data_IF_862119601684
#
_entry.id   IF_862119601684
#
_cell.length_a   1.000
_cell.length_b   1.000
_cell.length_c   1.000
_cell.angle_alpha   90.00
_cell.angle_beta   90.00
_cell.angle_gamma   90.00
#
_symmetry.space_group_name_H-M   'P 1'
#
loop_
_entity.id
_entity.type
_entity.pdbx_description
1 polymer ?
#
# COMPACT_ATOMS: atom_id res chain seq x y z
N UNK A 1 10.99 21.93 -2.79
CA UNK A 1 9.76 21.80 -2.55
C UNK A 1 9.58 23.17 -2.56
N UNK A 2 8.00 23.98 -2.75
CA UNK A 2 7.70 25.00 -2.62
C UNK A 2 7.12 25.84 -1.88
N UNK A 3 7.64 27.55 -1.96
CA UNK A 3 6.61 28.17 -0.67
C UNK A 3 5.61 27.81 -0.46
N UNK A 4 4.52 27.60 -1.23
CA UNK A 4 2.89 27.06 -0.79
C UNK A 4 3.08 26.16 -0.28
N UNK A 5 3.78 25.40 -0.24
CA UNK A 5 4.04 23.92 0.28
C UNK A 5 4.81 24.20 2.33
N UNK A 6 5.76 25.11 2.03
CA UNK A 6 6.27 25.71 3.17
C UNK A 6 5.30 26.44 4.39
N UNK A 7 4.45 27.24 3.47
CA UNK A 7 3.66 28.13 4.49
C UNK A 7 2.22 27.41 5.03
N UNK A 8 1.68 25.96 4.15
CA UNK A 8 0.86 24.87 4.50
C UNK A 8 1.36 24.12 5.81
N UNK A 9 2.49 24.17 5.97
CA UNK A 9 2.89 23.09 7.14
C UNK A 9 3.36 23.07 8.05
N UNK A 10 3.50 22.56 9.25
CA UNK A 10 4.38 22.79 10.35
C UNK A 10 6.04 22.78 10.23
N UNK A 11 6.97 23.40 10.97
CA UNK A 11 8.11 23.54 10.34
C UNK A 11 8.99 22.35 10.04
N UNK A 12 8.35 21.54 11.59
CA UNK A 12 9.12 20.21 11.61
C UNK A 12 8.94 19.25 10.05
N UNK A 13 7.62 19.62 10.18
CA UNK A 13 7.11 17.88 8.91
C UNK A 13 7.42 18.52 7.38
N UNK A 14 7.63 20.20 7.20
CA UNK A 14 8.10 20.91 5.67
C UNK A 14 10.05 19.94 6.03
N UNK A 15 10.36 19.87 7.39
CA UNK A 15 12.37 20.17 7.19
C UNK A 15 12.50 18.06 7.08
N UNK A 16 11.26 18.08 7.61
CA UNK A 16 11.29 16.24 7.55
C UNK A 16 11.13 15.86 5.61
N UNK A 17 10.46 16.32 5.79
CA UNK A 17 9.70 15.77 4.09
C UNK A 17 10.63 16.36 3.61
N UNK A 18 11.47 17.66 3.13
CA UNK A 18 12.14 17.97 2.65
C UNK A 18 13.55 16.90 2.50
N UNK A 19 13.99 16.46 3.80
CA UNK A 19 15.17 15.36 4.02
C UNK A 19 14.63 14.21 2.94
N UNK A 20 13.54 13.90 3.17
CA UNK A 20 13.07 12.69 2.91
C UNK A 20 13.07 12.70 1.06
N UNK A 21 12.99 14.51 0.33
CA UNK A 21 13.04 13.89 -0.88
C UNK A 21 14.68 14.08 -1.30
N UNK A 22 14.99 14.99 -1.02
CA UNK A 22 16.36 15.19 -1.01
C UNK A 22 17.09 14.11 -1.43
N UNK A 23 16.77 13.35 -0.31
CA UNK A 23 17.61 11.76 -0.27
C UNK A 23 16.93 10.62 -1.24
N UNK A 24 16.06 11.79 -1.93
CA UNK A 24 15.33 10.69 -3.13
C UNK A 24 14.51 9.64 -2.64
N UNK A 25 13.56 9.84 -1.52
CA UNK A 25 12.95 8.81 -1.16
C UNK A 25 11.15 8.98 -1.62
N UNK A 26 10.87 10.47 -2.36
CA UNK A 26 9.89 10.89 -2.90
C UNK A 26 9.72 12.03 -4.10
N UNK A 27 8.84 13.26 -4.00
CA UNK A 27 7.45 12.35 -3.83
C UNK A 27 6.84 11.41 -4.98
N UNK A 28 6.46 10.10 -3.66
CA UNK A 28 5.98 9.18 -4.87
C UNK A 28 4.32 9.86 -4.80
N UNK A 29 4.05 9.20 -6.49
CA UNK A 29 2.91 9.09 -6.65
C UNK A 29 2.71 7.86 -7.68
N UNK A 30 0.97 7.54 -8.19
CA UNK A 30 0.49 6.65 -9.02
C UNK A 30 1.30 6.23 -10.13
N UNK A 31 1.37 7.33 -10.80
CA UNK A 31 2.00 7.19 -12.18
C UNK A 31 3.46 6.74 -12.44
N UNK A 32 4.51 6.89 -10.78
CA UNK A 32 5.55 5.75 -11.10
C UNK A 32 5.30 4.31 -10.87
N UNK A 33 4.08 3.63 -10.65
CA UNK A 33 3.67 2.36 -10.86
C UNK A 33 2.81 2.19 -12.13
N UNK A 34 2.60 2.91 -13.03
CA UNK A 34 1.42 3.06 -13.89
C UNK A 34 2.02 2.14 -15.04
N UNK A 35 3.39 2.04 -15.30
CA UNK A 35 3.45 0.80 -16.31
C UNK A 35 4.02 -0.60 -16.00
N UNK A 36 3.88 -0.91 -14.94
CA UNK A 36 3.86 -1.88 -13.94
C UNK A 36 2.04 -2.51 -14.05
N UNK A 37 1.39 -1.31 -13.77
CA UNK A 37 0.15 -1.69 -13.73
C UNK A 37 -0.55 -1.84 -15.06
N UNK A 38 0.16 -1.27 -15.84
CA UNK A 38 -0.30 -1.76 -17.21
C UNK A 38 -0.16 -3.09 -17.97
N UNK A 39 1.05 -3.44 -17.52
CA UNK A 39 2.25 -4.34 -17.97
C UNK A 39 1.44 -6.18 -16.95
N UNK A 40 0.98 -5.65 -16.21
CA UNK A 40 -0.26 -6.33 -15.48
C UNK A 40 -0.95 -6.48 -15.85
N UNK A 41 -2.27 -5.59 -16.41
CA UNK A 41 -3.10 -5.82 -16.96
C UNK A 41 -3.42 -6.43 -18.52
N UNK A 42 -2.14 -6.03 -19.27
CA UNK A 42 -1.84 -6.45 -20.50
C UNK A 42 -1.72 -7.79 -20.28
N UNK A 43 -0.92 -8.30 -19.59
CA UNK A 43 0.02 -9.93 -19.34
C UNK A 43 -1.80 -10.79 -19.02
N UNK A 44 -2.47 -10.43 -18.15
CA UNK A 44 -3.41 -10.97 -17.02
C UNK A 44 -4.42 -11.44 -18.02
N UNK A 45 -5.54 -12.43 -17.52
CA UNK A 45 -6.21 -13.20 -18.33
C UNK A 45 -7.70 -12.27 -18.12
N UNK A 46 -9.03 -12.60 -18.26
CA UNK A 46 -9.90 -11.24 -18.53
C UNK A 46 -10.47 -12.46 -17.20
N UNK A 47 -10.58 -13.31 -17.02
CA UNK A 47 -11.04 -14.08 -15.69
C UNK A 47 -10.12 -13.31 -14.49
N UNK A 48 -9.05 -13.42 -14.61
CA UNK A 48 -8.20 -12.44 -13.56
C UNK A 48 -8.60 -11.48 -13.11
N UNK A 49 -8.39 -10.28 -14.57
CA UNK A 49 -8.79 -9.25 -14.19
C UNK A 49 -10.13 -9.02 -13.22
N UNK A 50 -11.04 -9.94 -13.65
CA UNK A 50 -12.70 -9.99 -13.65
C UNK A 50 -12.44 -10.22 -11.73
N UNK A 51 -11.60 -11.32 -10.81
CA UNK A 51 -11.46 -11.60 -9.92
C UNK A 51 -10.73 -10.27 -9.11
N UNK A 52 -10.27 -9.60 -9.49
CA UNK A 52 -10.06 -8.37 -8.15
C UNK A 52 -11.28 -7.61 -7.96
N UNK A 53 -10.84 -7.17 -6.66
CA UNK A 53 -11.63 -6.41 -5.62
C UNK A 53 -11.96 -5.05 -6.18
N UNK A 54 -13.14 -5.10 -6.37
CA UNK A 54 -13.97 -3.95 -6.89
C UNK A 54 -14.49 -4.08 -8.70
N UNK A 55 -13.74 -4.56 -9.46
CA UNK A 55 -14.08 -5.31 -10.37
C UNK A 55 -15.52 -6.17 -10.86
N UNK A 56 -16.84 -5.54 -11.62
CA UNK A 56 -17.46 -6.10 -11.81
C UNK A 56 -18.12 -5.60 -13.31
N UNK A 57 -19.00 -6.93 -13.51
CA UNK A 57 -19.96 -6.44 -14.93
C UNK A 57 -18.95 -5.96 -15.94
N UNK A 58 -18.18 -6.69 -16.57
CA UNK A 58 -17.59 -6.85 -17.70
C UNK A 58 -16.62 -5.05 -17.57
N UNK A 59 -16.59 -4.74 -16.42
CA UNK A 59 -15.35 -4.06 -16.57
C UNK A 59 -14.48 -4.51 -16.60
N UNK A 60 -13.57 -5.81 -16.56
CA UNK A 60 -12.52 -6.29 -16.95
C UNK A 60 -11.95 -6.10 -18.82
N UNK A 61 -13.38 -6.06 -19.26
CA UNK A 61 -13.15 -5.59 -20.69
C UNK A 61 -12.86 -4.37 -21.06
N UNK A 62 -13.47 -3.56 -20.55
CA UNK A 62 -13.21 -2.34 -20.33
C UNK A 62 -11.64 -2.05 -20.50
N UNK A 63 -11.22 -2.73 -18.86
CA UNK A 63 -9.70 -2.87 -18.34
C UNK A 63 -8.63 -2.95 -19.80
N UNK A 64 -9.42 -4.05 -20.12
CA UNK A 64 -8.54 -5.08 -20.83
C UNK A 64 -8.30 -4.28 -22.03
N UNK A 65 -8.91 -3.48 -22.54
CA UNK A 65 -8.73 -3.33 -23.80
C UNK A 65 -8.27 -1.77 -23.46
N UNK A 66 -8.96 -0.71 -22.89
CA UNK A 66 -8.31 0.64 -22.94
C UNK A 66 -6.81 0.69 -22.33
N UNK A 67 -6.05 -0.84 -21.49
CA UNK A 67 -5.02 -0.75 -21.34
C UNK A 67 -4.34 -1.18 -22.18
N UNK A 68 -4.50 -1.29 -23.49
CA UNK A 68 -3.49 -1.46 -24.69
C UNK A 68 -3.67 -0.27 -25.31
N UNK A 69 -4.66 0.93 -25.14
CA UNK A 69 -4.73 1.49 -26.16
C UNK A 69 -3.80 2.78 -25.24
N UNK A 70 -4.02 2.71 -24.07
CA UNK A 70 -3.23 3.79 -22.88
C UNK A 70 -2.01 3.68 -23.14
N UNK A 71 -1.39 5.04 -23.20
CA UNK A 71 0.58 5.76 -22.93
C UNK A 71 0.89 5.50 -21.67
N UNK A 72 0.13 5.76 -20.59
CA UNK A 72 0.48 6.08 -19.12
C UNK A 72 -1.23 5.77 -18.46
N UNK A 73 -0.58 5.72 -17.07
CA UNK A 73 -1.78 5.36 -16.19
C UNK A 73 -2.51 6.63 -15.28
N UNK A 74 -2.48 7.98 -15.97
CA UNK A 74 -3.60 9.05 -16.27
C UNK A 74 -4.25 8.86 -17.09
N UNK A 75 -3.92 8.62 -18.70
CA UNK A 75 -4.82 8.53 -19.55
C UNK A 75 -5.62 6.86 -19.61
N UNK A 76 -5.07 6.12 -18.88
CA UNK A 76 -6.22 4.84 -18.95
C UNK A 76 -6.73 5.13 -17.83
N UNK A 77 -7.20 6.24 -17.07
CA UNK A 77 -7.79 6.37 -16.11
C UNK A 77 -8.78 7.06 -16.44
N UNK A 78 -8.60 7.55 -17.02
CA UNK A 78 -9.41 8.76 -17.66
C UNK A 78 -10.38 8.45 -18.88
N UNK A 79 -9.71 7.10 -19.68
CA UNK A 79 -10.52 6.61 -20.88
C UNK A 79 -11.44 5.20 -20.18
N UNK A 80 -11.01 4.78 -18.89
CA UNK A 80 -12.07 3.57 -18.28
C UNK A 80 -13.07 4.55 -17.55
N UNK A 81 -12.89 5.53 -16.94
CA UNK A 81 -14.12 6.43 -16.44
C UNK A 81 -15.30 6.56 -17.49
N UNK A 82 -15.99 6.28 -16.26
CA UNK A 82 -17.56 6.22 -16.41
C UNK A 82 -18.28 7.22 -15.61
N UNK A 83 -19.42 7.40 -15.57
CA UNK A 83 -20.50 8.37 -14.69
C UNK A 83 -20.68 6.59 -13.34
N UNK A 84 -20.65 5.38 -13.96
CA UNK A 84 -20.93 4.12 -13.33
C UNK A 84 -19.47 3.67 -12.71
N UNK A 85 -18.22 4.28 -12.83
CA UNK A 85 -16.99 3.84 -12.27
C UNK A 85 -16.36 5.21 -12.26
N UNK A 86 -16.55 6.01 -11.10
CA UNK A 86 -15.86 7.02 -10.54
C UNK A 86 -14.34 6.75 -10.32
N UNK A 87 -13.52 7.65 -10.49
CA UNK A 87 -11.87 8.01 -10.53
C UNK A 87 -11.36 7.00 -9.12
N UNK A 88 -11.72 7.65 -8.08
CA UNK A 88 -11.64 6.88 -6.80
C UNK A 88 -11.89 5.23 -6.67
N UNK A 89 -12.92 4.89 -7.26
CA UNK A 89 -13.14 2.96 -7.57
C UNK A 89 -11.97 3.05 -8.79
N UNK A 90 -11.78 3.45 -9.30
CA UNK A 90 -10.50 2.77 -10.63
C UNK A 90 -9.45 3.08 -9.72
N UNK A 91 -9.05 4.09 -9.12
CA UNK A 91 -7.50 4.17 -8.14
C UNK A 91 -7.69 3.07 -7.20
N UNK A 92 -8.58 2.40 -6.24
CA UNK A 92 -8.49 1.62 -6.06
C UNK A 92 -8.09 0.12 -6.10
N UNK A 93 -9.12 0.01 -7.98
CA UNK A 93 -8.71 -1.31 -8.19
C UNK A 93 -7.11 -1.25 -9.35
N UNK A 94 -6.43 0.07 -9.42
CA UNK A 94 -5.57 -0.11 -9.69
C UNK A 94 -4.66 -0.50 -8.84
N UNK A 95 -4.53 -0.45 -7.54
CA UNK A 95 -3.64 -1.32 -6.27
C UNK A 95 -4.23 -2.26 -6.02
N UNK A 96 -5.60 -2.80 -5.92
CA UNK A 96 -5.88 -4.39 -6.04
C UNK A 96 -5.53 -5.04 -7.09
N UNK A 97 -4.86 -4.60 -8.48
CA UNK A 97 -4.39 -5.46 -9.40
C UNK A 97 -3.30 -5.10 -9.26
N UNK A 98 -2.52 -3.97 -8.66
CA UNK A 98 -0.82 -3.83 -8.29
C UNK A 98 -0.74 -5.27 -6.81
N UNK A 99 -1.69 -5.60 -6.00
CA UNK A 99 -1.24 -6.45 -5.56
C UNK A 99 -2.00 -7.76 -6.04
N UNK A 100 -2.45 -8.33 -6.52
CA UNK A 100 -3.81 -8.95 -7.00
C UNK A 100 -4.50 -9.73 -6.18
N UNK A 101 -5.24 -8.24 -5.18
CA UNK A 101 -6.56 -8.80 -4.21
C UNK A 101 -7.30 -9.17 -4.89
N UNK A 102 -7.88 -10.45 -4.86
CA UNK A 102 -9.22 -10.78 -5.51
C UNK A 102 -9.93 -10.84 -3.95
N UNK A 103 -11.58 -10.84 -4.88
CA UNK A 103 -13.02 -10.72 -4.10
C UNK A 103 -12.85 -12.18 -2.89
N UNK A 104 -12.67 -13.25 -3.72
CA UNK A 104 -12.17 -14.51 -2.16
C UNK A 104 -11.55 -14.22 -1.70
N UNK A 105 -9.75 -13.78 -1.70
CA UNK A 105 -8.96 -13.13 -0.81
C UNK A 105 -9.61 -12.18 0.31
N UNK A 106 -9.85 -11.12 -0.02
CA UNK A 106 -10.28 -9.83 0.60
C UNK A 106 -11.53 -10.69 1.76
N UNK A 107 -13.00 -11.49 1.06
CA UNK A 107 -13.95 -12.11 1.71
C UNK A 107 -13.21 -12.80 3.11
N UNK A 108 -12.16 -13.68 2.59
CA UNK A 108 -11.56 -14.61 3.24
C UNK A 108 -10.85 -14.12 4.43
N UNK A 109 -10.52 -12.84 4.61
CA UNK A 109 -9.70 -11.63 5.69
C UNK A 109 -10.46 -11.04 6.17
N UNK A 110 -11.54 -10.60 5.64
CA UNK A 110 -12.54 -9.95 6.21
C UNK A 110 -13.34 -10.64 7.02
N UNK A 111 -14.07 -11.99 6.71
CA UNK A 111 -15.11 -12.45 7.22
C UNK A 111 -15.02 -12.40 8.47
N UNK A 112 -13.46 -12.96 9.57
CA UNK A 112 -13.89 -13.28 10.60
C UNK A 112 -13.93 -12.25 11.74
N UNK A 113 -13.33 -10.96 11.20
CA UNK A 113 -13.45 -10.10 12.77
C UNK A 113 -12.64 -8.92 12.71
N UNK A 114 -12.40 -8.03 11.29
CA UNK A 114 -11.64 -7.00 10.96
C UNK A 114 -10.23 -7.63 10.96
N UNK A 115 -9.38 -6.31 11.55
CA UNK A 115 -7.84 -6.89 11.11
C UNK A 115 -7.25 -7.93 12.19
N UNK A 116 -6.63 -8.50 11.41
CA UNK A 116 -5.78 -10.34 11.83
C UNK A 116 -4.61 -10.18 13.25
N UNK A 117 -4.25 -8.85 13.70
CA UNK A 117 -3.28 -8.12 14.00
C UNK A 117 -2.93 -6.60 13.98
N UNK A 118 -2.36 -6.32 15.15
CA UNK A 118 -2.19 -5.09 15.12
C UNK A 118 -0.38 -4.80 15.33
N UNK A 119 0.19 -4.22 14.21
CA UNK A 119 1.74 -3.81 13.67
C UNK A 119 1.63 -2.29 14.34
N UNK A 120 2.57 -2.33 15.61
CA UNK A 120 3.21 -1.05 15.87
C UNK A 120 4.08 -0.25 15.20
N UNK A 121 3.58 0.56 14.28
CA UNK A 121 4.74 1.04 13.60
C UNK A 121 5.71 2.18 14.09
N UNK A 122 5.49 3.18 15.25
CA UNK A 122 5.92 3.55 16.42
C UNK A 122 5.61 4.18 17.74
N UNK A 123 6.19 4.28 18.56
CA UNK A 123 5.62 4.79 19.80
C UNK A 123 6.20 5.61 20.45
N UNK A 124 5.68 6.47 21.31
CA UNK A 124 6.34 7.34 22.09
C UNK A 124 7.39 6.46 23.35
N UNK A 125 7.97 7.59 24.16
CA UNK A 125 8.86 6.77 25.16
C UNK A 125 7.72 6.81 26.38
N UNK A 126 6.87 7.76 26.79
CA UNK A 126 6.40 8.11 27.33
C UNK A 126 5.01 6.67 27.21
N UNK A 127 4.32 6.53 26.48
CA UNK A 127 3.35 5.09 26.03
C UNK A 127 4.07 3.82 26.35
N UNK A 128 4.99 3.49 26.53
CA UNK A 128 5.44 2.08 26.87
C UNK A 128 4.60 1.47 27.92
N UNK A 129 3.66 2.31 28.93
CA UNK A 129 2.93 1.89 29.68
C UNK A 129 2.07 0.78 29.06
N UNK A 130 1.50 1.78 28.58
CA UNK A 130 0.07 1.49 27.49
C UNK A 130 0.38 0.15 26.83
N UNK A 131 1.71 0.08 25.63
CA UNK A 131 1.78 -0.93 24.90
C UNK A 131 2.16 -2.47 25.51
N UNK A 132 2.33 -2.22 26.91
CA UNK A 132 2.73 -3.57 27.89
C UNK A 132 1.34 -3.62 27.92
N UNK A 133 0.22 -2.90 28.40
CA UNK A 133 -1.33 -3.19 28.69
C UNK A 133 -1.77 -3.73 27.22
N UNK A 134 -1.52 -3.03 26.30
CA UNK A 134 -1.98 -3.48 24.64
C UNK A 134 -1.97 -4.80 24.78
N UNK A 135 -0.12 -5.24 24.75
CA UNK A 135 -0.34 -6.46 24.39
C UNK A 135 -0.25 -7.85 25.54
N UNK A 136 -1.16 -7.21 26.68
CA UNK A 136 -2.07 -8.29 27.05
C UNK A 136 -3.44 -8.26 27.02
N UNK A 137 -3.76 -7.21 26.51
CA UNK A 137 -5.35 -7.19 26.67
C UNK A 137 -5.84 -7.35 25.09
N UNK A 138 -5.19 -7.46 24.05
CA UNK A 138 -5.55 -6.95 22.66
C UNK A 138 -6.43 -8.60 22.28
N UNK A 139 -7.59 -9.12 21.44
CA UNK A 139 -7.46 -9.77 21.48
C UNK A 139 -6.63 -10.50 19.91
N UNK A 140 -6.16 -9.74 19.00
CA UNK A 140 -5.41 -10.30 18.38
C UNK A 140 -3.49 -10.01 17.89
N UNK A 141 -3.09 -10.86 17.82
CA UNK A 141 -1.43 -10.72 17.54
C UNK A 141 -1.04 -9.11 17.85
N UNK A 142 0.23 -8.57 18.32
CA UNK A 142 0.58 -7.08 19.03
C UNK A 142 2.18 -7.94 18.59
N UNK A 143 2.85 -6.99 17.49
CA UNK A 143 3.97 -7.11 17.08
C UNK A 143 4.21 -6.08 16.57
N UNK A 144 6.37 -5.77 16.52
CA UNK A 144 6.68 -4.70 16.61
C UNK A 144 7.68 -5.13 15.44
N UNK A 145 8.51 -6.32 15.48
CA UNK A 145 9.14 -7.35 14.37
C UNK A 145 8.51 -7.78 13.48
N UNK A 146 8.28 -7.47 12.04
CA UNK A 146 7.65 -8.10 11.01
C UNK A 146 8.47 -9.95 11.31
N UNK A 147 9.76 -9.86 11.76
CA UNK A 147 10.28 -11.41 11.76
C UNK A 147 9.17 -12.34 12.93
N UNK A 148 8.82 -11.87 13.44
CA UNK A 148 7.81 -12.20 14.45
C UNK A 148 6.21 -13.22 13.96
N UNK A 149 6.09 -12.90 12.58
CA UNK A 149 5.00 -13.32 11.96
C UNK A 149 4.81 -14.92 11.44
N UNK A 150 6.21 -14.92 11.69
CA UNK A 150 5.95 -17.04 11.19
C UNK A 150 5.64 -17.37 12.85
N UNK A 151 5.19 -16.91 14.04
CA UNK A 151 4.61 -17.25 15.28
C UNK A 151 3.16 -17.16 15.42
N UNK A 152 2.23 -16.63 14.25
CA UNK A 152 1.04 -16.80 14.53
C UNK A 152 0.37 -17.52 12.96
N UNK A 153 -0.82 -17.68 13.34
CA UNK A 153 -1.67 -18.74 12.56
C UNK A 153 -1.62 -18.19 11.01
N UNK A 154 -1.87 -19.12 9.74
CA UNK A 154 -1.92 -18.70 8.10
C UNK A 154 -2.69 -17.66 7.52
N UNK A 155 -3.80 -16.90 8.30
CA UNK A 155 -4.57 -15.76 8.46
C UNK A 155 -4.03 -14.95 8.86
N UNK A 156 -2.90 -14.57 9.65
CA UNK A 156 -2.69 -13.55 9.93
C UNK A 156 -0.95 -13.38 9.11
N UNK A 157 -0.97 -14.48 8.77
CA UNK A 157 0.60 -14.28 8.01
C UNK A 157 -0.24 -13.76 6.21
N UNK A 158 -1.08 -14.52 6.03
CA UNK A 158 -2.11 -14.16 4.81
C UNK A 158 -2.20 -12.27 4.41
N UNK A 159 -2.69 -11.86 5.85
CA UNK A 159 -2.98 -10.70 5.99
C UNK A 159 -1.43 -9.89 5.87
N UNK A 160 -0.32 -10.29 6.72
CA UNK A 160 0.55 -9.50 6.75
C UNK A 160 1.64 -10.12 5.21
N UNK A 161 1.06 -10.60 4.64
CA UNK A 161 1.84 -10.64 3.05
C UNK A 161 1.27 -10.04 1.99
N UNK A 162 0.36 -9.24 2.42
CA UNK A 162 -0.34 -8.27 1.73
C UNK A 162 0.25 -6.88 2.02
N UNK A 163 0.50 -6.61 3.03
CA UNK A 163 1.32 -5.49 3.48
C UNK A 163 2.78 -4.88 3.18
N UNK A 164 2.90 -6.46 3.10
CA UNK A 164 4.57 -7.00 2.57
C UNK A 164 4.85 -6.44 0.95
N UNK A 165 4.12 -6.94 0.66
CA UNK A 165 3.48 -7.05 -0.82
C UNK A 165 3.62 -5.46 -0.97
N UNK A 166 2.59 -4.54 -0.49
CA UNK A 166 2.69 -3.29 -0.81
C UNK A 166 3.62 -2.50 -0.42
N UNK A 167 4.62 -2.51 0.71
CA UNK A 167 5.40 -2.02 0.67
C UNK A 167 6.85 -2.41 -0.38
N UNK A 168 6.51 -3.50 -0.51
CA UNK A 168 7.81 -4.11 -1.82
C UNK A 168 7.45 -2.87 -2.92
N UNK A 169 5.82 -3.23 -3.55
CA UNK A 169 5.96 -2.33 -4.66
C UNK A 169 5.89 -1.13 -4.28
N UNK A 170 5.88 -1.05 -3.44
CA UNK A 170 6.25 0.87 -3.32
C UNK A 170 7.29 1.42 -3.67
N UNK A 171 8.14 0.41 -2.91
CA UNK A 171 9.74 0.98 -2.83
C UNK A 171 10.49 0.85 -3.99
N UNK A 172 9.56 0.06 -5.19
CA UNK A 172 9.62 0.26 -6.97
C UNK A 172 9.39 1.57 -6.93
N UNK A 173 8.62 2.32 -6.49
CA UNK A 173 7.80 3.82 -7.03
C UNK A 173 9.23 5.07 -6.48
N UNK A 174 10.67 4.72 -5.49
CA UNK A 174 11.08 5.21 -5.02
C UNK A 174 12.34 5.80 -6.21
N UNK A 175 12.69 7.31 -5.68
CA UNK A 175 13.77 7.54 -6.85
C UNK A 175 15.13 6.97 -6.65
N UNK A 176 15.44 6.46 -5.39
CA UNK A 176 16.81 5.93 -4.93
C UNK A 176 16.76 4.96 -4.90
N UNK A 177 17.66 4.20 -5.69
CA UNK A 177 18.21 2.80 -6.15
C UNK A 177 18.34 2.04 -5.18
N UNK A 178 19.45 2.58 -4.05
CA UNK A 178 19.14 1.81 -2.80
C UNK A 178 17.93 2.01 -2.43
N UNK A 179 17.13 2.51 -2.10
CA UNK A 179 15.79 2.10 -1.15
C UNK A 179 14.64 1.34 -1.97
N UNK A 180 15.13 1.33 -2.72
CA UNK A 180 14.08 -0.09 -3.85
C UNK A 180 14.25 -1.11 -3.61
N UNK A 181 15.16 -1.83 -2.65
CA UNK A 181 15.36 -2.88 -2.10
C UNK A 181 13.77 -3.54 -1.09
N UNK A 182 13.63 -4.72 -1.56
CA UNK A 182 12.48 -5.57 -1.46
C UNK A 182 12.85 -6.55 0.30
N UNK A 183 11.88 -6.38 0.88
CA UNK A 183 11.71 -7.03 2.26
C UNK A 183 12.22 -5.62 3.05
N UNK A 184 11.47 -4.38 3.40
CA UNK A 184 11.59 -3.37 3.80
C UNK A 184 11.17 -3.41 5.40
N UNK A 185 10.21 -4.10 5.30
CA UNK A 185 9.45 -4.39 6.10
C UNK A 185 9.87 -5.10 7.89
N UNK A 186 11.24 -5.91 6.99
CA UNK A 186 12.34 -7.02 7.71
C UNK A 186 13.33 -6.50 8.34
N UNK A 187 13.44 -5.45 7.38
CA UNK A 187 14.97 -4.52 7.22
C UNK A 187 15.13 -3.46 8.81
N UNK A 188 14.12 -2.87 8.42
CA UNK A 188 13.52 -1.47 8.74
C UNK A 188 13.47 -1.50 10.47
N UNK A 189 14.37 -1.56 11.53
CA UNK A 189 13.92 -1.00 13.16
C UNK A 189 13.15 -0.30 13.37
N UNK A 190 12.23 -0.87 14.43
CA UNK A 190 11.23 0.26 14.94
C UNK A 190 11.68 1.33 15.96
N UNK A 191 12.48 2.35 15.90
CA UNK A 191 12.90 3.12 16.59
C UNK A 191 11.94 3.90 17.89
N UNK A 192 12.13 4.10 19.01
CA UNK A 192 11.00 4.99 19.73
C UNK A 192 11.15 6.20 18.77
N UNK A 193 9.88 7.15 18.69
CA UNK A 193 9.92 7.93 18.66
C UNK A 193 10.30 9.05 19.75
N UNK A 194 11.66 9.84 19.47
CA UNK A 194 11.90 10.71 20.58
C UNK A 194 12.12 11.82 20.36
N UNK A 195 10.55 12.38 20.38
CA UNK A 195 10.36 13.48 20.73
C UNK A 195 10.68 14.26 21.53
N UNK A 196 11.63 15.29 21.61
CA UNK A 196 11.92 16.11 22.60
C UNK A 196 10.98 16.96 23.48
#
# INVERSE_FOLDING_TARGET
MNMKVRNALPEKVYNSLSDFFDQGMGPVDNNHLGDLFLGIVRRSRLDEIASWVDVKEGLENRIKENAQKATNLKEFLTMVKTKRYPLTRLQRIVIHGLLNLTDPDFQDMHRKTGPSYLRILAFSNRALPLLKKLKKTAHVPVFTKAAHINRYGADVQKMFAYDCLATDLYALAINNPSARQGGRDFIHQLKPLIYP
#
